data_IF_119427434626
#
_entry.id   IF_119427434626
#
_cell.length_a   1.000
_cell.length_b   1.000
_cell.length_c   1.000
_cell.angle_alpha   90.00
_cell.angle_beta   90.00
_cell.angle_gamma   90.00
#
_symmetry.space_group_name_H-M   'P 1'
#
loop_
_entity.id
_entity.type
_entity.pdbx_description
1 polymer ?
#
# COMPACT_ATOMS: atom_id res chain seq x y z
N UNK A 1 1.51 -14.95 16.95
CA UNK A 1 0.43 -15.46 17.86
C UNK A 1 -1.02 -15.05 16.77
N UNK A 2 -0.99 -13.98 16.18
CA UNK A 2 -2.61 -13.44 14.78
C UNK A 2 -2.26 -14.65 14.26
N UNK A 3 -1.04 -15.35 13.20
CA UNK A 3 -1.23 -16.23 12.31
C UNK A 3 -1.67 -17.43 12.81
N UNK A 4 -2.20 -17.96 13.85
CA UNK A 4 -2.55 -18.95 14.11
C UNK A 4 -3.86 -18.57 14.39
N UNK A 5 -4.48 -17.67 14.92
CA UNK A 5 -5.84 -17.40 15.42
C UNK A 5 -6.57 -17.10 13.75
N UNK A 6 -6.04 -16.65 12.50
CA UNK A 6 -6.20 -16.26 11.34
C UNK A 6 -6.81 -17.67 10.61
N UNK A 7 -5.96 -18.79 11.15
CA UNK A 7 -6.05 -20.30 10.82
C UNK A 7 -7.28 -20.60 11.36
N UNK A 8 -7.56 -20.37 12.53
CA UNK A 8 -8.67 -20.14 13.25
C UNK A 8 -9.84 -19.85 12.99
N UNK A 9 -10.13 -18.47 12.63
CA UNK A 9 -11.35 -17.98 11.93
C UNK A 9 -11.49 -18.22 10.83
N UNK A 10 -10.43 -18.86 9.86
CA UNK A 10 -10.86 -19.19 8.28
C UNK A 10 -11.54 -20.59 8.27
N UNK A 11 -11.62 -21.48 9.98
CA UNK A 11 -12.35 -22.63 9.76
C UNK A 11 -14.15 -22.25 10.41
N UNK A 12 -14.28 -21.51 10.43
CA UNK A 12 -15.78 -20.94 10.95
C UNK A 12 -16.17 -19.69 10.23
N UNK A 13 -15.19 -18.87 9.73
CA UNK A 13 -16.40 -17.33 8.81
C UNK A 13 -15.52 -17.16 7.31
N UNK A 14 -14.10 -17.53 6.94
CA UNK A 14 -13.75 -17.30 5.73
C UNK A 14 -13.75 -16.08 5.85
N UNK A 15 -13.40 -15.20 4.51
CA UNK A 15 -13.11 -13.74 4.12
C UNK A 15 -13.51 -12.78 4.47
N UNK A 16 -15.60 -12.96 5.18
CA UNK A 16 -16.01 -12.16 5.53
C UNK A 16 -15.85 -11.81 7.46
N UNK A 17 -15.35 -13.17 8.05
CA UNK A 17 -14.91 -12.51 9.38
C UNK A 17 -13.50 -11.93 9.04
N UNK A 18 -12.51 -11.74 8.32
CA UNK A 18 -11.20 -11.56 8.06
C UNK A 18 -11.90 -9.23 7.79
N UNK A 19 -12.90 -9.31 6.74
CA UNK A 19 -13.16 -8.30 6.93
C UNK A 19 -14.19 -7.67 8.12
N UNK A 20 -14.59 -8.37 8.79
CA UNK A 20 -15.38 -7.76 10.16
C UNK A 20 -14.25 -7.39 11.19
N UNK A 21 -13.31 -8.41 11.30
CA UNK A 21 -11.87 -7.66 12.32
C UNK A 21 -11.21 -6.67 11.94
N UNK A 22 -10.96 -6.52 10.57
CA UNK A 22 -10.33 -5.00 10.15
C UNK A 22 -11.68 -4.34 9.94
N UNK A 23 -13.15 -4.24 10.41
CA UNK A 23 -13.27 -3.17 10.56
C UNK A 23 -13.31 -2.69 12.02
N UNK A 24 -13.43 -3.59 12.53
CA UNK A 24 -12.95 -3.11 14.12
C UNK A 24 -12.07 -2.68 14.33
N UNK A 25 -11.22 -3.22 13.78
CA UNK A 25 -9.70 -2.72 13.77
C UNK A 25 -9.39 -1.19 13.67
N UNK A 26 -9.78 -1.59 11.99
CA UNK A 26 -10.06 0.32 11.94
C UNK A 26 -11.05 1.83 12.80
N UNK A 27 -11.92 1.02 13.65
CA UNK A 27 -12.97 1.64 14.59
C UNK A 27 -12.15 1.82 15.41
N UNK A 28 -10.89 1.32 16.25
CA UNK A 28 -10.60 1.63 17.21
C UNK A 28 -9.18 2.28 16.86
N UNK A 29 -8.42 2.17 15.87
CA UNK A 29 -7.46 2.82 15.43
C UNK A 29 -8.00 4.59 15.14
N UNK A 30 -8.93 4.96 14.79
CA UNK A 30 -10.06 6.18 14.46
C UNK A 30 -9.75 6.91 16.11
N UNK A 31 -10.91 6.14 16.68
CA UNK A 31 -11.43 6.24 18.52
C UNK A 31 -9.40 6.82 18.50
N UNK A 32 -8.57 5.75 18.66
CA UNK A 32 -7.19 6.41 19.67
C UNK A 32 -6.49 7.40 18.95
N UNK A 33 -6.44 8.03 17.41
CA UNK A 33 -5.71 9.00 16.99
C UNK A 33 -6.86 10.71 17.17
N UNK A 34 -8.38 10.08 17.09
CA UNK A 34 -9.18 10.84 17.48
C UNK A 34 -9.04 11.56 19.02
N UNK A 35 -8.67 10.32 19.81
CA UNK A 35 -9.05 10.86 21.42
C UNK A 35 -7.31 11.68 21.79
N UNK A 36 -6.28 10.88 21.08
CA UNK A 36 -5.12 11.94 21.41
C UNK A 36 -5.12 13.36 20.72
N UNK A 37 -5.67 13.45 19.40
CA UNK A 37 -5.72 14.57 19.42
C UNK A 37 -6.99 15.21 19.89
N UNK A 38 -7.83 14.77 20.07
CA UNK A 38 -8.55 15.46 21.30
C UNK A 38 -8.02 16.25 22.82
N UNK A 39 -7.72 15.40 23.45
CA UNK A 39 -6.99 15.79 24.50
C UNK A 39 -5.81 16.77 24.36
N UNK A 40 -4.87 16.55 23.53
CA UNK A 40 -4.20 16.89 23.15
C UNK A 40 -4.32 18.80 22.48
N UNK A 41 -5.20 18.87 21.76
CA UNK A 41 -5.75 20.13 21.89
C UNK A 41 -6.70 20.82 22.81
N UNK A 42 -7.32 20.04 23.74
CA UNK A 42 -7.56 20.52 24.93
C UNK A 42 -6.98 21.24 25.62
N UNK A 43 -5.97 20.42 26.16
CA UNK A 43 -4.77 20.64 27.28
C UNK A 43 -4.35 22.01 26.64
N UNK A 44 -3.62 22.42 25.51
CA UNK A 44 -2.79 23.33 24.93
C UNK A 44 -3.51 24.76 24.21
N UNK A 45 -4.90 24.26 23.64
CA UNK A 45 -5.59 25.29 22.92
C UNK A 45 -4.91 25.41 21.39
N UNK A 46 -6.08 25.17 20.33
CA UNK A 46 -5.53 25.10 18.96
C UNK A 46 -5.17 26.66 18.69
N UNK A 47 -5.41 27.68 19.07
CA UNK A 47 -4.85 28.93 18.49
C UNK A 47 -3.38 28.68 19.19
N UNK A 48 -2.70 28.33 20.18
CA UNK A 48 -1.67 28.11 20.78
C UNK A 48 -0.76 26.46 19.88
N UNK A 49 -1.51 26.03 19.33
CA UNK A 49 -0.90 24.62 18.44
C UNK A 49 -0.61 25.43 17.04
N UNK A 50 -1.24 26.17 16.59
CA UNK A 50 -1.42 27.14 15.44
C UNK A 50 0.21 27.87 15.30
N UNK A 51 0.27 28.55 16.29
CA UNK A 51 0.97 29.53 16.89
C UNK A 51 2.26 28.83 16.44
N UNK A 52 2.82 27.93 17.30
CA UNK A 52 3.71 27.29 17.67
C UNK A 52 4.26 26.53 16.14
N UNK A 53 3.03 26.02 15.28
CA UNK A 53 3.65 25.60 14.56
C UNK A 53 3.77 26.90 13.21
N UNK A 54 3.58 27.63 13.30
CA UNK A 54 4.28 29.10 12.25
C UNK A 54 5.52 28.82 12.85
N UNK A 55 5.41 29.20 14.39
CA UNK A 55 6.75 29.60 14.86
C UNK A 55 8.24 28.58 14.53
N UNK A 56 7.78 27.39 14.31
CA UNK A 56 8.72 26.34 13.88
C UNK A 56 8.64 26.02 12.47
N UNK A 57 7.94 26.75 11.63
CA UNK A 57 7.97 26.77 10.12
C UNK A 57 7.42 25.17 10.11
N UNK A 58 6.20 24.61 10.78
CA UNK A 58 5.77 23.12 10.45
C UNK A 58 4.96 22.92 9.11
N UNK A 59 4.24 24.56 8.99
CA UNK A 59 3.16 24.93 7.95
C UNK A 59 3.83 25.36 7.12
N UNK A 60 3.54 24.97 5.93
CA UNK A 60 3.92 25.01 4.54
C UNK A 60 2.70 23.84 3.57
N UNK A 61 2.53 25.04 3.32
CA UNK A 61 0.94 24.56 2.69
C UNK A 61 1.44 23.91 1.06
N UNK A 62 2.40 25.26 0.15
CA UNK A 62 2.69 24.71 -0.94
C UNK A 62 3.69 25.43 -1.42
N UNK A 63 4.70 24.17 -1.66
CA UNK A 63 6.49 24.36 -2.23
C UNK A 63 6.13 23.99 -3.63
N UNK A 64 6.24 24.99 -4.23
CA UNK A 64 6.53 24.96 -5.87
C UNK A 64 7.82 24.74 -5.66
N UNK A 65 9.23 24.06 -5.27
CA UNK A 65 10.32 23.84 -5.68
C UNK A 65 10.15 22.64 -6.57
N UNK A 66 10.71 22.77 -8.51
CA UNK A 66 11.22 21.77 -9.00
C UNK A 66 12.01 20.90 -8.87
N UNK A 67 12.83 21.53 -8.19
CA UNK A 67 13.91 19.89 -7.68
C UNK A 67 13.21 18.27 -7.43
N UNK A 68 13.24 17.58 -8.48
CA UNK A 68 12.77 16.33 -8.16
C UNK A 68 13.81 15.67 -6.79
N UNK A 69 14.57 16.02 -5.98
CA UNK A 69 15.44 15.96 -4.45
C UNK A 69 14.75 16.36 -3.66
N UNK A 70 13.95 17.45 -3.52
CA UNK A 70 13.14 17.48 -2.05
C UNK A 70 12.31 16.87 -2.00
N UNK A 71 11.55 16.39 -0.56
CA UNK A 71 11.10 15.32 -0.16
C UNK A 71 9.71 15.62 -0.71
N UNK A 72 9.28 16.72 -0.16
CA UNK A 72 7.89 17.07 -0.26
C UNK A 72 7.63 18.49 -1.17
N UNK A 73 7.43 18.44 -2.25
CA UNK A 73 6.45 19.80 -3.50
C UNK A 73 5.41 19.25 -3.68
N UNK A 74 4.69 20.28 -4.51
CA UNK A 74 3.36 20.23 -5.01
C UNK A 74 3.08 19.12 -6.34
N UNK A 75 4.42 19.12 -6.75
CA UNK A 75 5.23 18.08 -8.24
C UNK A 75 5.04 16.71 -7.72
N UNK A 76 5.69 16.42 -6.37
CA UNK A 76 5.90 14.91 -6.02
C UNK A 76 4.62 14.34 -5.50
N UNK A 77 4.04 15.31 -4.52
CA UNK A 77 2.73 14.66 -4.08
C UNK A 77 1.78 14.75 -4.63
N UNK A 78 1.19 15.65 -5.75
CA UNK A 78 0.03 15.53 -7.00
C UNK A 78 0.98 14.37 -8.10
N UNK A 79 2.01 14.34 -8.28
CA UNK A 79 2.21 13.24 -9.61
C UNK A 79 2.92 12.12 -8.85
N UNK A 80 3.84 11.96 -8.48
CA UNK A 80 4.27 10.88 -7.52
C UNK A 80 3.52 10.35 -6.72
N UNK A 81 2.60 10.84 -5.41
CA UNK A 81 1.54 9.89 -4.95
C UNK A 81 0.25 10.11 -5.77
N UNK A 82 -0.05 10.15 -6.81
CA UNK A 82 -1.27 9.94 -7.80
C UNK A 82 -0.91 8.80 -8.27
N UNK A 83 0.76 8.46 -9.08
CA UNK A 83 1.16 6.71 -9.34
C UNK A 83 0.99 6.13 -8.30
N UNK A 84 1.74 6.37 -7.15
CA UNK A 84 1.40 5.48 -6.37
C UNK A 84 0.04 5.52 -5.62
N UNK A 85 -0.49 6.16 -5.48
CA UNK A 85 -1.95 5.52 -5.16
C UNK A 85 -2.92 5.00 -5.88
N UNK A 86 -2.67 5.51 -6.89
CA UNK A 86 -3.25 4.68 -8.08
C UNK A 86 -2.85 3.30 -8.83
N UNK A 87 -1.47 2.75 -8.43
CA UNK A 87 -1.04 1.98 -8.48
C UNK A 87 -1.70 0.57 -7.59
N UNK A 88 -1.55 1.37 -6.06
CA UNK A 88 -1.81 0.98 -5.05
C UNK A 88 -3.64 0.62 -4.92
N UNK A 89 -3.89 1.22 -5.55
CA UNK A 89 -5.89 1.11 -5.75
C UNK A 89 -6.82 0.34 -6.58
N UNK A 90 -5.69 0.11 -7.85
CA UNK A 90 -5.75 -0.14 -9.22
C UNK A 90 -5.30 -1.73 -9.23
N UNK A 91 -4.21 -1.65 -9.13
CA UNK A 91 -3.42 -3.03 -9.89
C UNK A 91 -3.44 -3.98 -8.15
N UNK A 92 -3.07 -3.58 -7.27
CA UNK A 92 -2.51 -4.26 -5.97
C UNK A 92 -3.60 -5.21 -5.52
N UNK A 93 -3.49 -6.29 -5.61
CA UNK A 93 -4.43 -7.53 -5.76
C UNK A 93 -4.91 -7.85 -4.62
N UNK A 94 -4.57 -7.20 -3.16
CA UNK A 94 -5.47 -7.76 -2.22
C UNK A 94 -6.54 -6.20 -2.29
N UNK A 95 -6.68 -5.11 -2.98
CA UNK A 95 -7.69 -4.72 -3.50
C UNK A 95 -8.43 -4.78 -4.48
N UNK A 96 -8.03 -5.42 -5.90
CA UNK A 96 -8.75 -5.99 -6.84
C UNK A 96 -9.51 -6.64 -6.70
N UNK A 97 -9.32 -7.91 -5.15
CA UNK A 97 -9.72 -9.27 -5.00
C UNK A 97 -11.44 -8.55 -4.21
N UNK A 98 -11.25 -7.34 -3.35
CA UNK A 98 -12.12 -7.11 -2.12
C UNK A 98 -13.35 -6.63 -3.55
N UNK A 99 -13.10 -5.58 -4.43
CA UNK A 99 -13.81 -5.19 -5.57
C UNK A 99 -14.57 -6.20 -6.18
N UNK A 100 -13.60 -7.89 -6.29
CA UNK A 100 -14.41 -8.69 -7.08
C UNK A 100 -15.59 -9.24 -6.03
N UNK A 101 -15.63 -9.40 -5.09
CA UNK A 101 -16.26 -9.88 -3.92
C UNK A 101 -17.94 -8.75 -3.75
N UNK A 102 -17.71 -7.54 -4.18
CA UNK A 102 -18.79 -6.29 -4.76
C UNK A 102 -20.01 -7.15 -5.48
N UNK A 103 -21.40 -6.71 -5.34
CA UNK A 103 -22.42 -7.40 -6.13
C UNK A 103 -22.29 -6.56 -7.77
N UNK A 104 -21.82 -5.36 -7.34
CA UNK A 104 -22.22 -4.30 -8.37
C UNK A 104 -21.39 -3.65 -8.87
N UNK A 105 -20.94 -3.28 -9.95
CA UNK A 105 -20.15 -2.13 -10.05
C UNK A 105 -20.22 -0.83 -9.71
N UNK A 106 -21.42 -0.01 -9.09
CA UNK A 106 -22.11 1.14 -8.44
C UNK A 106 -21.29 0.72 -7.06
N UNK A 107 -21.64 -0.41 -6.70
CA UNK A 107 -21.10 -0.27 -4.98
C UNK A 107 -19.53 -0.82 -4.92
N UNK A 108 -18.51 -1.45 -5.73
CA UNK A 108 -17.27 -0.78 -6.27
C UNK A 108 -17.12 0.03 -6.36
N UNK A 109 -17.10 1.24 -6.76
CA UNK A 109 -17.08 2.54 -7.07
C UNK A 109 -17.57 3.57 -5.54
N UNK A 110 -18.69 3.46 -5.44
CA UNK A 110 -18.85 3.58 -4.31
C UNK A 110 -17.86 3.24 -2.88
N UNK A 111 -17.84 1.57 -2.81
CA UNK A 111 -16.55 1.76 -1.53
C UNK A 111 -15.21 2.33 -1.82
N UNK A 112 -14.95 2.78 -3.38
CA UNK A 112 -13.58 3.07 -3.44
C UNK A 112 -13.56 4.68 -3.08
N UNK A 113 -14.58 5.33 -3.48
CA UNK A 113 -15.16 7.03 -2.72
C UNK A 113 -14.62 6.82 -1.50
N UNK A 114 -15.33 6.12 -0.71
CA UNK A 114 -15.77 5.95 0.96
C UNK A 114 -13.94 5.42 1.52
N UNK A 115 -13.20 4.73 0.47
CA UNK A 115 -12.09 4.96 0.98
C UNK A 115 -10.91 6.03 0.52
N UNK A 116 -10.68 6.85 -0.54
CA UNK A 116 -10.62 7.66 -0.74
C UNK A 116 -11.07 8.99 0.38
N UNK A 117 -12.34 9.06 0.84
CA UNK A 117 -12.78 10.42 2.24
C UNK A 117 -12.20 9.28 3.03
N UNK A 118 -12.38 8.20 3.67
CA UNK A 118 -11.22 7.90 4.75
C UNK A 118 -10.13 8.13 4.91
N UNK A 119 -9.19 8.11 4.19
CA UNK A 119 -8.07 7.42 4.04
C UNK A 119 -7.22 9.44 3.93
N UNK A 120 -7.81 10.00 2.90
CA UNK A 120 -7.52 11.60 3.19
C UNK A 120 -8.23 12.28 4.55
N UNK A 121 -9.31 11.92 5.28
CA UNK A 121 -9.33 12.41 6.55
C UNK A 121 -8.54 11.68 7.57
N UNK A 122 -7.95 10.72 7.37
CA UNK A 122 -6.89 9.79 8.58
C UNK A 122 -5.75 10.81 8.64
N UNK A 123 -5.11 10.93 7.50
CA UNK A 123 -4.04 11.51 6.64
C UNK A 123 -4.02 13.16 7.63
N UNK A 124 -5.16 13.70 7.66
CA UNK A 124 -5.08 15.08 8.00
C UNK A 124 -5.33 14.65 9.48
N UNK A 125 -5.87 14.15 10.07
CA UNK A 125 -6.00 13.88 11.29
C UNK A 125 -4.46 13.33 12.05
N UNK A 126 -3.72 12.59 11.28
CA UNK A 126 -2.31 12.26 12.21
C UNK A 126 -1.70 13.46 11.59
N UNK A 127 -1.45 14.19 10.80
CA UNK A 127 -1.10 15.44 10.45
C UNK A 127 -1.25 16.56 11.05
N UNK A 128 -2.61 16.71 12.13
CA UNK A 128 -2.70 17.59 13.07
C UNK A 128 -2.27 17.16 14.82
N UNK A 129 -2.23 15.82 14.49
CA UNK A 129 -1.98 14.85 16.19
C UNK A 129 0.27 15.39 15.58
N UNK A 130 0.45 15.34 14.34
CA UNK A 130 2.16 16.04 14.31
C UNK A 130 2.35 17.36 15.31
N UNK A 131 1.20 18.00 14.82
CA UNK A 131 1.34 19.59 15.28
C UNK A 131 1.08 20.14 16.65
N UNK A 132 0.38 18.84 17.12
CA UNK A 132 0.02 18.71 18.55
C UNK A 132 0.99 18.04 19.20
N UNK A 133 2.08 17.59 18.66
CA UNK A 133 3.02 16.89 19.75
C UNK A 133 4.13 17.97 19.26
N UNK A 134 4.55 18.60 18.20
CA UNK A 134 5.31 20.07 18.36
C UNK A 134 5.32 20.78 19.17
N UNK A 135 3.93 21.32 19.43
CA UNK A 135 3.26 22.18 20.41
C UNK A 135 3.53 21.64 21.94
N UNK A 136 3.43 20.53 22.19
CA UNK A 136 3.72 20.02 23.14
C UNK A 136 4.74 19.68 24.35
N UNK A 137 5.67 19.43 23.08
CA UNK A 137 7.04 18.93 23.31
C UNK A 137 7.79 21.13 22.65
N UNK A 138 7.28 21.51 22.54
CA UNK A 138 7.85 23.15 22.43
C UNK A 138 7.84 23.52 24.35
N UNK A 139 8.80 24.60 24.28
CA UNK A 139 8.73 25.37 25.22
C UNK A 139 7.46 25.94 26.24
N UNK A 140 7.45 25.56 27.56
CA UNK A 140 8.57 25.19 28.45
C UNK A 140 8.87 23.73 28.34
N UNK A 141 8.74 23.03 27.62
CA UNK A 141 8.79 21.31 27.57
C UNK A 141 10.37 21.45 26.62
N UNK A 142 11.00 20.42 27.08
CA UNK A 142 12.19 20.30 25.83
C UNK A 142 11.59 19.04 25.00
N UNK A 143 12.06 18.91 24.30
CA UNK A 143 12.24 17.30 23.03
C UNK A 143 12.99 16.31 23.90
N UNK A 144 11.93 15.39 24.09
CA UNK A 144 12.87 14.18 24.65
C UNK A 144 13.72 13.21 23.97
N UNK A 145 13.88 13.75 22.73
CA UNK A 145 14.86 13.49 21.68
C UNK A 145 16.51 14.23 22.15
N UNK A 146 16.06 15.79 22.23
CA UNK A 146 17.09 15.95 22.97
C UNK A 146 18.04 15.42 23.98
N UNK A 147 17.31 15.16 25.08
CA UNK A 147 17.75 15.03 26.35
C UNK A 147 18.19 13.16 26.44
N UNK A 148 18.08 12.79 25.02
CA UNK A 148 18.26 11.36 24.78
C UNK A 148 16.90 10.41 25.82
N UNK A 149 16.35 10.82 25.75
CA UNK A 149 14.98 9.68 26.30
C UNK A 149 14.26 9.19 25.55
N UNK A 150 14.40 9.64 24.43
CA UNK A 150 13.36 8.59 23.11
C UNK A 150 14.85 8.69 21.87
N UNK A 151 15.41 7.80 21.53
CA UNK A 151 15.99 7.68 20.05
C UNK A 151 15.33 7.96 19.13
N UNK A 152 14.20 7.17 18.47
CA UNK A 152 13.41 7.15 17.38
C UNK A 152 12.13 8.57 17.35
N UNK A 153 12.16 9.19 16.20
CA UNK A 153 11.10 9.89 15.93
C UNK A 153 9.72 9.12 15.88
N UNK A 154 9.28 7.95 15.65
CA UNK A 154 7.97 7.62 15.86
C UNK A 154 8.04 7.32 17.10
N UNK A 155 8.62 6.97 18.29
CA UNK A 155 8.40 7.17 19.78
C UNK A 155 8.14 8.53 20.12
N UNK A 156 7.44 9.31 19.09
CA UNK A 156 7.37 10.81 20.38
C UNK A 156 5.64 10.60 20.54
N UNK A 157 5.24 9.75 20.05
CA UNK A 157 3.48 9.73 19.54
C UNK A 157 3.24 8.92 20.58
N UNK A 158 3.95 7.81 20.81
CA UNK A 158 3.61 6.93 22.03
C UNK A 158 4.06 7.76 23.59
N UNK A 159 5.32 8.34 23.39
CA UNK A 159 5.70 9.01 24.83
C UNK A 159 4.64 10.01 25.17
N UNK A 160 3.79 10.64 24.04
CA UNK A 160 2.80 11.82 24.51
C UNK A 160 1.43 11.51 25.13
N UNK A 161 1.07 10.17 24.35
CA UNK A 161 0.40 9.13 25.15
C UNK A 161 0.34 9.24 26.43
N UNK A 162 1.30 7.99 26.70
CA UNK A 162 1.77 7.89 28.04
C UNK A 162 1.64 8.89 28.62
N UNK A 163 2.01 10.24 28.38
CA UNK A 163 2.42 11.32 29.25
C UNK A 163 1.04 12.37 29.73
N UNK A 164 -0.06 12.01 28.86
CA UNK A 164 -1.11 13.41 28.61
C UNK A 164 -2.26 12.41 29.13
N UNK A 165 -2.69 11.19 28.45
CA UNK A 165 -3.01 10.17 29.49
C UNK A 165 -3.17 9.44 30.40
N UNK A 166 -1.92 9.95 31.33
CA UNK A 166 -1.42 8.78 32.60
C UNK A 166 -2.53 9.31 33.68
N UNK A 167 -3.51 10.67 33.62
CA UNK A 167 -5.01 10.46 34.52
C UNK A 167 -5.87 9.27 34.10
N UNK A 168 -5.68 8.87 32.67
CA UNK A 168 -7.15 8.03 32.34
C UNK A 168 -6.25 6.90 32.19
N UNK A 169 -6.66 6.03 33.63
CA UNK A 169 -6.54 4.01 33.83
C UNK A 169 -7.33 3.59 32.37
N UNK A 170 -6.26 2.71 31.83
CA UNK A 170 -6.61 2.07 29.73
C UNK A 170 -6.46 2.57 28.78
N UNK A 171 -6.20 4.33 28.67
CA UNK A 171 -6.53 4.95 27.46
C UNK A 171 -5.03 4.73 27.18
N UNK A 172 -4.03 4.94 27.79
CA UNK A 172 -2.47 4.39 26.97
C UNK A 172 -2.59 3.27 26.61
N UNK A 173 -2.99 1.71 27.66
CA UNK A 173 -2.93 0.53 27.34
C UNK A 173 -3.74 0.34 25.90
N UNK A 174 -4.95 0.98 25.42
CA UNK A 174 -5.81 1.04 24.54
C UNK A 174 -5.27 1.55 23.39
N UNK A 175 -4.87 2.37 23.59
CA UNK A 175 -3.73 3.15 22.46
C UNK A 175 -3.27 2.47 21.98
N UNK A 176 -1.70 1.60 22.43
CA UNK A 176 -1.37 0.87 22.47
C UNK A 176 -1.24 -0.62 21.61
N UNK A 177 -2.80 -1.02 22.25
CA UNK A 177 -3.53 -1.98 21.83
C UNK A 177 -3.76 -2.30 20.26
N UNK A 178 -4.10 -1.15 20.10
CA UNK A 178 -4.94 -0.19 19.07
C UNK A 178 -3.53 -0.26 17.71
N UNK A 179 -2.24 0.38 18.16
CA UNK A 179 -1.44 0.25 17.13
C UNK A 179 -1.24 -0.86 16.77
N UNK A 180 -0.75 -1.79 17.67
CA UNK A 180 0.02 -3.50 17.28
C UNK A 180 -1.23 -4.08 16.57
N UNK A 181 -2.37 -4.04 16.75
CA UNK A 181 -3.68 -4.45 16.35
C UNK A 181 -3.86 -4.13 14.38
N UNK A 182 -3.56 -2.79 14.50
CA UNK A 182 -3.64 -1.91 13.01
C UNK A 182 -1.84 -2.85 12.51
N UNK A 183 -0.68 -2.85 12.89
CA UNK A 183 -0.01 -3.25 12.60
C UNK A 183 0.06 -4.55 11.80
N UNK A 184 -0.45 -5.25 12.98
CA UNK A 184 -0.55 -6.94 12.67
C UNK A 184 -2.13 -7.36 11.68
N UNK A 185 -2.89 -6.07 11.36
CA UNK A 185 -4.40 -6.64 10.64
C UNK A 185 -3.51 -6.77 9.46
N UNK A 186 -2.86 -5.20 8.79
CA UNK A 186 -1.83 -5.10 8.03
C UNK A 186 -0.93 -6.28 7.41
N UNK A 187 -0.16 -6.79 8.56
CA UNK A 187 0.99 -7.94 8.38
C UNK A 187 0.44 -9.13 7.68
N UNK A 188 -0.86 -9.41 8.78
CA UNK A 188 -2.19 -10.41 8.28
C UNK A 188 -2.19 -10.55 6.92
N UNK A 189 -2.41 -9.56 6.04
CA UNK A 189 -3.50 -9.03 4.74
C UNK A 189 -2.29 -9.40 3.71
N UNK A 190 -0.83 -8.73 3.98
CA UNK A 190 -0.04 -9.01 3.30
C UNK A 190 0.48 -9.99 3.11
N UNK A 191 0.89 -10.97 4.23
CA UNK A 191 1.43 -12.17 4.09
C UNK A 191 0.36 -13.38 3.30
N UNK A 192 -1.08 -13.10 4.14
CA UNK A 192 -1.96 -13.90 3.49
C UNK A 192 -2.00 -13.72 1.73
N UNK A 193 -1.91 -12.17 1.74
CA UNK A 193 -2.27 -12.31 -0.12
C UNK A 193 -0.59 -12.89 -1.10
N UNK A 194 0.26 -12.82 0.10
CA UNK A 194 1.03 -13.02 -0.75
C UNK A 194 1.62 -14.68 -0.94
N UNK A 195 0.92 -15.01 0.07
CA UNK A 195 1.37 -16.79 -0.08
C UNK A 195 -0.02 -17.52 -0.79
N UNK A 196 -0.91 -17.13 -0.97
CA UNK A 196 -2.31 -17.32 -1.90
C UNK A 196 -1.63 -16.75 -3.27
N UNK A 197 -0.77 -16.00 -3.35
CA UNK A 197 -0.48 -15.65 -4.45
C UNK A 197 0.91 -16.32 -5.58
N UNK A 198 1.69 -16.78 -4.63
CA UNK A 198 3.00 -17.82 -4.63
C UNK A 198 1.69 -19.30 -4.76
N UNK A 199 0.91 -19.83 -4.30
CA UNK A 199 -0.01 -21.08 -4.90
C UNK A 199 -0.57 -20.90 -6.05
N UNK A 200 -1.38 -20.09 -6.32
CA UNK A 200 -1.82 -19.82 -6.96
C UNK A 200 -1.21 -19.59 -8.39
N UNK A 201 -0.47 -18.41 -8.58
CA UNK A 201 0.42 -18.18 -9.68
C UNK A 201 1.49 -19.11 -10.10
N UNK A 202 2.13 -19.57 -8.80
CA UNK A 202 3.60 -20.33 -9.31
C UNK A 202 2.96 -21.94 -8.76
N UNK A 203 2.69 -22.22 -8.15
CA UNK A 203 2.40 -24.02 -7.66
C UNK A 203 2.05 -24.22 -8.57
N UNK A 204 0.01 -23.78 -8.27
CA UNK A 204 -0.65 -24.49 -9.71
C UNK A 204 -0.78 -24.02 -11.60
N UNK A 205 0.06 -22.18 -11.25
CA UNK A 205 0.18 -21.54 -12.63
C UNK A 205 1.48 -22.43 -13.11
N UNK A 206 2.33 -21.88 -13.11
CA UNK A 206 3.98 -22.02 -13.18
C UNK A 206 4.24 -23.73 -13.49
N UNK A 207 4.11 -24.52 -12.30
CA UNK A 207 4.04 -26.03 -12.31
C UNK A 207 3.09 -26.82 -12.73
N UNK A 208 1.95 -26.33 -12.68
CA UNK A 208 0.54 -27.07 -13.06
C UNK A 208 0.57 -27.95 -12.21
N UNK A 209 0.87 -27.88 -11.11
CA UNK A 209 0.27 -28.75 -10.14
C UNK A 209 -1.34 -28.55 -9.57
N UNK A 210 -1.92 -29.35 -8.95
CA UNK A 210 -3.29 -29.50 -8.78
C UNK A 210 -3.06 -29.86 -6.81
N UNK A 211 -2.98 -29.69 -6.13
CA UNK A 211 -2.44 -30.12 -4.70
C UNK A 211 -4.20 -30.01 -4.09
N UNK A 212 -4.54 -30.87 -3.37
CA UNK A 212 -5.65 -31.36 -2.39
C UNK A 212 -5.71 -29.83 -1.47
N UNK A 213 -7.20 -29.84 -1.54
CA UNK A 213 -7.35 -28.47 -0.43
C UNK A 213 -6.83 -28.25 0.62
N UNK A 214 -6.66 -29.61 1.45
CA UNK A 214 -5.72 -29.79 2.76
C UNK A 214 -4.28 -29.37 2.11
N UNK A 215 -3.97 -29.70 1.24
CA UNK A 215 -1.93 -29.58 0.97
C UNK A 215 -2.58 -28.50 0.73
N UNK A 216 -3.17 -27.51 -0.08
CA UNK A 216 -2.85 -26.00 -0.73
C UNK A 216 -2.94 -25.41 0.81
N UNK A 217 -3.66 -25.64 1.73
CA UNK A 217 -3.95 -24.79 3.19
C UNK A 217 -2.40 -24.84 3.94
N UNK A 218 -2.16 -26.32 4.03
CA UNK A 218 -0.78 -26.40 4.90
C UNK A 218 0.16 -25.39 3.90
N UNK A 219 0.24 -25.66 2.81
CA UNK A 219 1.04 -24.49 1.71
C UNK A 219 1.42 -23.45 2.32
N UNK A 220 0.26 -22.68 2.31
CA UNK A 220 -0.23 -21.28 2.38
C UNK A 220 0.41 -20.91 3.90
N UNK A 221 -0.43 -21.62 5.06
CA UNK A 221 0.25 -21.91 6.24
C UNK A 221 1.93 -21.62 6.31
N UNK A 222 2.66 -22.84 5.83
CA UNK A 222 4.12 -22.83 5.76
C UNK A 222 4.52 -21.74 5.04
N UNK A 223 4.02 -20.93 4.08
CA UNK A 223 4.59 -20.12 3.79
C UNK A 223 4.37 -18.70 4.47
N UNK A 224 3.33 -18.21 5.18
CA UNK A 224 3.12 -17.45 6.16
C UNK A 224 4.13 -17.53 7.21
N UNK A 225 4.27 -18.67 7.91
CA UNK A 225 5.75 -18.88 9.11
C UNK A 225 6.70 -18.37 8.48
N UNK A 226 7.24 -18.67 7.38
CA UNK A 226 7.92 -18.77 6.33
C UNK A 226 8.88 -17.46 6.47
N UNK A 227 7.75 -16.17 5.97
CA UNK A 227 7.38 -15.02 5.80
C UNK A 227 7.41 -13.96 6.61
N UNK A 228 6.89 -14.45 7.86
CA UNK A 228 6.78 -14.51 9.30
C UNK A 228 8.30 -14.29 10.04
N UNK A 229 9.17 -15.46 9.48
CA UNK A 229 10.48 -15.39 10.06
C UNK A 229 11.32 -14.82 9.40
N UNK A 230 11.35 -14.48 8.11
CA UNK A 230 12.26 -13.37 7.41
C UNK A 230 12.41 -12.21 7.55
N UNK A 231 10.73 -11.61 7.99
CA UNK A 231 10.35 -10.34 8.29
C UNK A 231 11.45 -10.03 9.77
N UNK A 232 10.79 -11.12 10.70
CA UNK A 232 11.50 -10.74 11.84
C UNK A 232 13.08 -10.94 11.52
N UNK A 233 13.77 -11.35 11.04
CA UNK A 233 15.16 -11.01 10.42
C UNK A 233 15.54 -10.03 10.17
N UNK A 234 14.40 -9.42 9.27
CA UNK A 234 14.79 -7.78 8.69
C UNK A 234 15.13 -7.08 9.61
N UNK A 235 14.06 -7.50 10.82
CA UNK A 235 13.99 -5.58 11.93
C UNK A 235 15.43 -5.34 11.90
N UNK A 236 16.80 -6.28 12.32
CA UNK A 236 17.94 -5.60 12.88
C UNK A 236 18.83 -4.75 11.47
N UNK A 237 17.77 -5.37 10.66
CA UNK A 237 18.58 -3.89 9.22
C UNK A 237 17.69 -3.11 9.07
N UNK A 238 16.39 -3.02 9.19
CA UNK A 238 15.40 -1.56 9.61
C UNK A 238 16.15 -0.38 10.29
N UNK A 239 16.01 -0.98 11.39
CA UNK A 239 16.49 -0.44 12.75
C UNK A 239 17.74 0.83 12.28
N UNK A 240 19.01 0.54 11.08
CA UNK A 240 19.95 1.07 11.17
C UNK A 240 19.52 1.81 9.56
N UNK A 241 18.16 2.01 9.26
CA UNK A 241 17.91 2.95 7.68
C UNK A 241 17.14 3.52 8.73
N UNK A 242 17.07 5.00 8.13
CA UNK A 242 16.88 6.02 8.40
C UNK A 242 14.94 6.00 8.86
N UNK A 243 14.69 7.21 8.53
CA UNK A 243 12.80 7.42 8.88
C UNK A 243 11.70 6.12 8.14
N UNK A 244 11.30 5.71 8.88
CA UNK A 244 10.43 4.52 8.70
C UNK A 244 9.55 4.42 7.49
N UNK A 245 9.07 5.44 7.78
CA UNK A 245 7.75 5.86 6.39
C UNK A 245 8.58 6.28 5.26
N UNK A 246 9.79 6.98 4.95
CA UNK A 246 10.61 6.90 3.75
C UNK A 246 10.91 5.48 3.33
N UNK A 247 11.35 4.60 4.03
CA UNK A 247 11.83 3.23 3.35
C UNK A 247 10.76 2.39 3.02
N UNK A 248 9.56 2.49 3.82
CA UNK A 248 8.33 1.87 3.45
C UNK A 248 7.84 2.32 2.37
N UNK A 249 7.90 3.63 2.33
CA UNK A 249 7.52 4.33 1.08
C UNK A 249 7.93 3.83 -0.07
N UNK A 250 9.81 3.87 -0.41
CA UNK A 250 10.50 3.89 -1.38
C UNK A 250 9.91 1.96 -1.82
N UNK A 251 10.22 1.13 -0.68
CA UNK A 251 9.69 0.14 -1.04
C UNK A 251 9.24 -0.69 -1.61
N UNK A 252 8.15 -0.19 -0.88
CA UNK A 252 6.31 0.01 -1.66
C UNK A 252 6.25 0.63 -3.15
N UNK A 253 7.07 1.82 -3.55
CA UNK A 253 6.67 2.10 -4.30
C UNK A 253 7.51 1.23 -6.10
N UNK A 254 8.49 0.85 -5.45
CA UNK A 254 9.49 -0.50 -6.57
C UNK A 254 8.52 -1.40 -7.22
N UNK A 255 7.78 -2.42 -6.09
CA UNK A 255 6.89 -3.30 -6.78
C UNK A 255 5.18 -1.96 -7.09
N UNK A 256 4.66 -1.37 -6.66
CA UNK A 256 3.91 -0.38 -7.31
C UNK A 256 4.22 0.03 -8.50
N UNK A 257 5.32 0.42 -8.63
CA UNK A 257 6.19 1.51 -10.00
C UNK A 257 5.93 0.18 -11.00
N UNK A 258 6.53 -0.93 -10.48
CA UNK A 258 6.36 -1.94 -11.99
C UNK A 258 4.78 -2.88 -12.59
N UNK A 259 4.30 -2.84 -11.37
CA UNK A 259 3.11 -3.53 -11.49
C UNK A 259 1.93 -2.57 -12.29
N UNK A 260 1.73 -1.70 -11.86
CA UNK A 260 1.55 -0.43 -12.29
C UNK A 260 1.67 -0.27 -14.04
N UNK A 261 3.00 -0.12 -13.99
CA UNK A 261 3.36 -0.03 -15.13
C UNK A 261 3.22 -1.06 -16.26
N UNK A 262 3.01 -2.06 -16.21
CA UNK A 262 2.67 -3.68 -17.12
C UNK A 262 1.43 -3.39 -17.30
N UNK A 263 0.32 -3.11 -15.98
CA UNK A 263 -1.01 -2.66 -16.98
C UNK A 263 -1.39 -1.86 -17.39
N UNK A 264 -0.46 -0.66 -16.92
CA UNK A 264 -0.57 0.47 -17.82
C UNK A 264 -0.09 -0.01 -19.62
N UNK A 265 0.42 -0.46 -19.68
CA UNK A 265 1.37 -0.79 -20.89
C UNK A 265 0.03 -1.79 -21.69
N UNK A 266 -0.61 -2.52 -21.29
CA UNK A 266 -1.25 -3.70 -21.65
C UNK A 266 -2.55 -3.30 -21.87
N UNK A 267 -3.23 -2.20 -20.95
CA UNK A 267 -4.44 -1.48 -21.30
C UNK A 267 -4.45 0.30 -22.55
N UNK A 268 -3.11 0.49 -22.59
CA UNK A 268 -2.65 1.73 -23.28
C UNK A 268 -2.42 1.28 -24.72
N UNK A 269 -1.22 0.18 -25.16
CA UNK A 269 -0.35 0.30 -25.86
C UNK A 269 -0.60 -1.22 -26.70
N UNK A 270 -1.75 -1.51 -27.30
CA UNK A 270 -2.32 -2.48 -28.02
C UNK A 270 -1.13 -3.46 -28.47
N UNK A 271 -0.16 -2.76 -29.24
CA UNK A 271 1.17 -3.35 -30.18
C UNK A 271 2.09 -4.02 -29.11
N UNK A 272 1.74 -3.68 -27.53
CA UNK A 272 3.16 -4.77 -27.07
C UNK A 272 2.80 -6.17 -27.15
N UNK A 273 3.81 -6.64 -26.90
CA UNK A 273 3.75 -8.04 -26.66
C UNK A 273 4.52 -8.77 -25.07
N UNK A 274 3.90 -10.04 -25.18
CA UNK A 274 4.34 -10.70 -23.69
C UNK A 274 5.78 -10.50 -23.27
N UNK A 275 6.68 -11.00 -24.57
CA UNK A 275 8.07 -10.54 -24.12
C UNK A 275 8.58 -9.31 -23.78
N UNK A 276 7.63 -7.94 -24.41
CA UNK A 276 8.33 -7.01 -24.03
C UNK A 276 7.97 -6.59 -22.89
N UNK A 277 6.31 -6.56 -22.43
CA UNK A 277 5.74 -6.71 -21.05
C UNK A 277 6.83 -7.63 -20.13
N UNK A 278 6.96 -8.73 -19.90
CA UNK A 278 8.10 -9.59 -19.18
C UNK A 278 9.33 -8.56 -19.15
N UNK A 279 10.06 -8.49 -20.35
CA UNK A 279 11.32 -7.51 -19.94
C UNK A 279 11.13 -7.03 -19.66
N UNK A 280 10.26 -5.64 -20.11
CA UNK A 280 10.54 -4.00 -19.30
C UNK A 280 9.34 -4.08 -17.70
N UNK A 281 9.29 -5.25 -17.17
CA UNK A 281 8.80 -5.54 -15.72
C UNK A 281 9.85 -5.39 -14.86
N UNK A 282 10.64 -6.72 -15.43
CA UNK A 282 12.20 -7.11 -14.81
C UNK A 282 12.74 -5.33 -14.98
N UNK A 283 13.30 -4.80 -16.06
CA UNK A 283 13.86 -3.78 -16.36
C UNK A 283 13.70 -2.71 -15.09
N UNK A 284 12.51 -2.57 -15.21
CA UNK A 284 11.72 -1.46 -14.93
C UNK A 284 11.92 -2.01 -12.72
N UNK A 285 11.81 -3.15 -12.75
CA UNK A 285 12.09 -3.62 -11.31
C UNK A 285 13.61 -3.43 -10.59
N UNK A 286 14.24 -3.38 -11.76
CA UNK A 286 15.70 -3.87 -11.19
C UNK A 286 15.95 -2.37 -11.04
N UNK A 287 16.29 -1.52 -12.19
CA UNK A 287 16.48 -0.12 -11.99
C UNK A 287 15.65 0.25 -10.83
N UNK A 288 14.01 0.64 -10.52
CA UNK A 288 13.59 1.53 -9.62
C UNK A 288 14.18 0.48 -7.95
N UNK A 289 14.18 -0.61 -8.34
CA UNK A 289 15.18 -1.18 -7.20
C UNK A 289 16.59 -0.82 -6.62
N UNK A 290 17.34 -0.95 -7.49
CA UNK A 290 18.55 -0.29 -7.21
C UNK A 290 18.47 1.25 -7.27
N UNK A 291 17.90 2.14 -7.90
CA UNK A 291 17.54 3.41 -7.24
C UNK A 291 16.92 3.88 -5.99
N UNK A 292 16.17 2.85 -5.32
CA UNK A 292 15.60 2.78 -4.04
C UNK A 292 16.36 2.18 -2.89
N UNK A 293 16.72 1.37 -3.13
CA UNK A 293 17.82 0.67 -1.76
C UNK A 293 19.21 1.53 -2.14
N UNK A 294 19.64 2.02 -2.95
CA UNK A 294 20.82 3.13 -2.98
C UNK A 294 20.26 4.28 -2.34
N UNK A 295 19.44 5.00 -2.64
CA UNK A 295 18.66 5.72 -1.78
C UNK A 295 18.98 5.44 -0.08
N UNK A 296 18.18 4.49 0.00
CA UNK A 296 18.09 4.18 1.72
C UNK A 296 19.70 3.47 2.43
N UNK A 297 20.37 2.90 1.65
CA UNK A 297 21.46 2.54 1.64
C UNK A 297 22.52 4.25 2.07
N UNK A 298 22.37 4.76 1.13
CA UNK A 298 22.84 6.69 1.32
C UNK A 298 22.46 7.15 2.45
N UNK A 299 21.49 6.90 2.91
CA UNK A 299 20.93 7.39 4.07
C UNK A 299 21.27 6.44 5.39
N UNK A 300 21.02 5.16 5.18
CA UNK A 300 21.80 4.88 6.66
C UNK A 300 23.45 4.52 6.96
N UNK A 301 24.37 4.80 5.73
CA UNK A 301 25.54 5.20 5.38
C UNK A 301 25.81 6.65 6.25
N UNK A 302 24.61 7.29 6.41
CA UNK A 302 24.52 8.57 6.55
C UNK A 302 25.18 9.58 5.99
N UNK A 303 25.01 9.55 4.11
CA UNK A 303 26.11 10.36 3.20
C UNK A 303 24.69 11.20 2.80
N UNK A 304 23.52 11.04 2.84
CA UNK A 304 22.19 11.42 2.99
C UNK A 304 21.53 11.34 4.35
N UNK A 305 21.53 12.75 4.63
CA UNK A 305 20.68 13.03 6.01
C UNK A 305 19.15 13.42 5.60
N UNK A 306 18.17 12.98 5.74
CA UNK A 306 16.95 13.71 5.71
C UNK A 306 17.23 15.44 6.53
N UNK A 307 16.41 16.31 5.26
CA UNK A 307 16.48 17.84 5.78
C UNK A 307 15.41 17.59 7.22
N UNK A 308 15.63 17.87 8.70
CA UNK A 308 14.64 17.92 9.33
C UNK A 308 14.66 19.36 9.93
N UNK A 309 13.55 19.73 9.89
CA UNK A 309 13.65 21.44 10.48
C UNK A 309 13.97 21.13 12.13
N UNK A 310 15.05 21.94 12.46
CA UNK A 310 15.11 22.84 13.90
C UNK A 310 14.15 22.43 15.02
N UNK A 311 14.46 22.12 16.33
CA UNK A 311 13.22 21.96 17.18
C UNK A 311 13.68 23.14 18.19
N UNK A 312 12.94 23.89 18.79
CA UNK A 312 13.22 24.74 20.05
C UNK A 312 14.23 24.23 21.25
N UNK A 313 14.98 24.64 21.45
CA UNK A 313 16.50 23.88 22.31
C UNK A 313 16.71 24.75 24.01
N UNK A 314 15.78 26.00 24.00
CA UNK A 314 16.26 27.02 25.09
C UNK A 314 15.97 26.69 26.36
N UNK A 315 14.57 25.99 26.38
CA UNK A 315 14.42 24.81 27.85
C UNK A 315 14.91 23.66 27.64
N UNK A 316 16.02 23.44 27.14
CA UNK A 316 16.37 22.06 27.26
C UNK A 316 17.23 22.26 28.67
N UNK A 317 16.63 20.83 29.75
CA UNK A 317 17.85 20.96 30.99
C UNK A 317 18.82 20.04 30.39
N UNK A 318 20.20 20.35 30.31
CA UNK A 318 21.08 19.05 30.64
C UNK A 318 22.37 19.32 29.00
N UNK A 319 23.05 18.23 29.01
CA UNK A 319 23.88 18.68 27.88
C UNK A 319 22.88 18.06 26.60
N UNK A 320 22.63 18.12 25.54
CA UNK A 320 21.85 18.22 24.60
C UNK A 320 22.99 16.56 23.81
N UNK A 321 22.01 15.63 23.03
CA UNK A 321 23.11 14.53 22.56
C UNK A 321 23.64 14.81 21.62
N UNK A 322 24.97 14.76 21.29
CA UNK A 322 25.60 15.33 20.03
C UNK A 322 25.16 14.37 18.73
N UNK A 323 24.14 13.27 19.20
CA UNK A 323 24.12 12.51 18.05
C UNK A 323 22.44 12.90 17.54
N UNK A 324 22.23 14.16 18.31
CA UNK A 324 20.87 14.59 17.93
C UNK A 324 20.76 16.01 17.31
N UNK A 325 22.08 16.56 17.71
CA UNK A 325 22.38 17.72 17.07
C UNK A 325 23.31 17.31 15.25
N UNK A 326 24.03 16.25 15.09
CA UNK A 326 24.00 16.23 14.18
C UNK A 326 23.17 15.55 12.97
N UNK A 327 22.03 15.42 13.45
CA UNK A 327 20.64 15.70 12.87
C UNK A 327 20.34 16.74 11.65
N UNK A 328 20.70 17.76 12.43
CA UNK A 328 20.55 19.18 11.43
C UNK A 328 21.95 19.33 10.82
N UNK A 329 22.71 18.43 11.04
CA UNK A 329 24.04 18.95 10.26
C UNK A 329 23.50 18.30 8.62
N UNK A 330 23.99 19.05 7.51
CA UNK A 330 23.53 18.25 6.30
C UNK A 330 24.59 18.56 5.56
N UNK A 331 25.36 17.05 5.52
CA UNK A 331 26.78 16.75 4.36
C UNK A 331 26.68 17.53 3.05
N UNK A 332 27.44 17.53 2.21
CA UNK A 332 27.29 18.13 0.78
C UNK A 332 26.84 16.97 0.40
N UNK A 333 25.60 16.84 -0.88
CA UNK A 333 25.10 16.09 -1.40
C UNK A 333 25.53 15.52 -2.43
N UNK A 334 26.89 16.30 -2.76
CA UNK A 334 26.95 16.58 -3.64
C UNK A 334 27.94 15.25 -4.54
N UNK A 335 28.57 14.70 -3.74
CA UNK A 335 29.28 13.22 -4.32
C UNK A 335 28.27 12.13 -3.99
N UNK A 336 27.26 12.29 -3.70
CA UNK A 336 25.91 11.12 -4.04
C UNK A 336 25.39 11.12 -4.92
N UNK A 337 25.51 9.54 -6.02
CA UNK A 337 24.73 9.51 -7.12
C UNK A 337 23.44 10.03 -7.10
N UNK A 338 23.22 11.18 -8.30
CA UNK A 338 21.80 11.80 -7.94
C UNK A 338 19.96 11.43 -8.03
N UNK A 339 20.29 9.85 -8.38
CA UNK A 339 19.08 9.10 -8.48
C UNK A 339 19.01 8.28 -7.30
N UNK A 340 19.92 8.46 -6.36
CA UNK A 340 19.98 8.30 -4.73
C UNK A 340 19.08 8.93 -4.07
N UNK A 341 19.31 10.63 -4.53
CA UNK A 341 18.79 11.96 -3.94
C UNK A 341 17.31 11.98 -4.21
N UNK A 342 17.18 11.11 -5.02
CA UNK A 342 15.40 11.78 -5.57
C UNK A 342 14.38 11.09 -4.42
N UNK A 343 13.55 11.97 -4.33
CA UNK A 343 12.70 11.70 -3.08
C UNK A 343 11.51 10.11 -3.93
N UNK A 344 11.60 9.70 -2.54
CA UNK A 344 10.73 8.56 -2.47
C UNK A 344 9.69 8.51 -3.60
N UNK A 345 8.89 9.66 -3.55
CA UNK A 345 7.54 9.83 -4.33
C UNK A 345 7.91 9.79 -5.64
N UNK A 346 8.68 9.80 -5.90
CA UNK A 346 9.07 9.38 -7.51
C UNK A 346 9.70 7.93 -8.07
N UNK A 347 9.92 7.10 -6.94
CA UNK A 347 10.05 5.95 -7.57
C UNK A 347 9.32 5.22 -7.97
N UNK A 348 7.83 5.57 -7.77
CA UNK A 348 6.69 4.77 -8.51
C UNK A 348 7.23 5.34 -10.18
N UNK A 349 7.24 6.46 -10.11
CA UNK A 349 7.07 7.00 -11.57
C UNK A 349 7.94 6.62 -12.51
N UNK A 350 9.24 6.20 -11.74
CA UNK A 350 10.56 5.50 -12.43
C UNK A 350 10.29 4.67 -12.76
N UNK A 351 9.97 3.63 -12.48
CA UNK A 351 9.68 2.20 -12.65
C UNK A 351 8.45 2.23 -13.24
N UNK A 352 7.65 3.29 -13.61
CA UNK A 352 6.56 2.87 -14.50
C UNK A 352 7.16 3.44 -16.03
N UNK A 353 7.77 4.01 -16.04
CA UNK A 353 8.10 5.14 -17.27
C UNK A 353 9.29 3.68 -17.63
N UNK A 354 10.41 3.45 -17.01
CA UNK A 354 10.95 2.35 -17.47
C UNK A 354 10.12 1.25 -18.12
N UNK A 355 9.39 1.10 -17.48
CA UNK A 355 8.32 -0.92 -17.67
C UNK A 355 7.83 -0.19 -19.22
N UNK A 356 7.49 0.95 -19.45
CA UNK A 356 6.28 1.42 -20.51
C UNK A 356 8.21 1.65 -21.73
N UNK A 357 8.68 2.44 -20.95
CA UNK A 357 9.41 2.76 -22.22
C UNK A 357 10.33 1.22 -23.16
N UNK A 358 11.23 0.43 -22.15
CA UNK A 358 11.47 -0.53 -22.24
C UNK A 358 10.56 -1.89 -23.19
N UNK A 359 9.31 -1.59 -22.38
CA UNK A 359 8.40 -2.40 -22.74
C UNK A 359 8.47 -2.60 -23.96
N UNK A 360 7.80 -1.18 -24.27
CA UNK A 360 7.45 -0.81 -26.06
C UNK A 360 8.70 -1.01 -26.68
N UNK A 361 9.65 -0.51 -26.60
CA UNK A 361 11.10 -1.26 -27.21
C UNK A 361 11.52 -2.18 -27.30
N UNK A 362 11.36 -3.39 -26.68
CA UNK A 362 11.55 -4.70 -26.60
C UNK A 362 10.17 -5.53 -27.59
N UNK A 363 9.20 -4.82 -27.30
CA UNK A 363 7.86 -5.57 -28.37
C UNK A 363 8.27 -5.10 -29.62
N UNK A 364 8.79 -4.09 -30.22
CA UNK A 364 9.23 -2.97 -31.49
C UNK A 364 10.43 -4.02 -31.81
N UNK A 365 10.95 -4.44 -31.03
CA UNK A 365 12.38 -5.34 -31.68
C UNK A 365 12.15 -6.61 -32.08
N UNK A 366 11.07 -7.57 -31.07
CA UNK A 366 10.44 -9.12 -30.98
C UNK A 366 9.33 -9.23 -31.70
N UNK A 367 8.97 -8.01 -32.77
CA UNK A 367 7.57 -8.51 -33.32
C UNK A 367 6.26 -7.79 -32.18
N UNK A 368 6.17 -6.87 -32.72
CA UNK A 368 4.80 -5.94 -32.08
C UNK A 368 3.42 -7.00 -32.17
N UNK A 369 2.42 -6.75 -31.34
CA UNK A 369 1.52 -8.00 -31.40
C UNK A 369 0.46 -6.94 -32.25
N UNK A 370 -0.48 -7.26 -33.23
CA UNK A 370 -1.66 -7.49 -34.13
C UNK A 370 -2.09 -6.41 -33.39
N UNK A 371 -2.87 -5.44 -33.07
CA UNK A 371 -3.60 -5.00 -32.21
C UNK A 371 -5.23 -5.51 -32.79
N UNK A 372 -5.54 -6.00 -34.10
CA UNK A 372 -7.24 -6.58 -34.30
C UNK A 372 -7.52 -7.72 -33.90
N UNK A 373 -5.99 -8.17 -33.24
CA UNK A 373 -6.34 -9.89 -32.42
C UNK A 373 -6.87 -9.76 -31.13
N UNK A 374 -6.63 -8.41 -30.62
CA UNK A 374 -7.18 -8.18 -28.90
C UNK A 374 -8.67 -7.61 -28.78
N UNK A 375 -8.93 -8.13 -27.70
CA UNK A 375 -10.50 -7.95 -27.48
C UNK A 375 -10.39 -6.43 -26.90
N UNK A 376 -11.47 -5.78 -27.93
CA UNK A 376 -11.45 -3.95 -27.16
C UNK A 376 -12.35 -3.84 -26.12
N UNK A 377 -12.74 -4.53 -25.20
CA UNK A 377 -13.44 -4.01 -24.15
C UNK A 377 -11.95 -4.30 -22.99
N UNK A 378 -10.90 -4.69 -23.17
CA UNK A 378 -9.47 -4.97 -22.28
C UNK A 378 -9.04 -3.53 -22.87
N UNK A 379 -8.80 -2.98 -23.63
CA UNK A 379 -8.30 -1.54 -24.12
C UNK A 379 -9.18 -0.43 -23.54
N UNK A 380 -8.50 0.59 -22.91
CA UNK A 380 -8.98 1.97 -22.47
C UNK A 380 -9.89 2.16 -23.74
N UNK A 381 -11.10 2.73 -23.31
CA UNK A 381 -12.09 3.66 -24.47
C UNK A 381 -10.96 4.69 -25.05
N UNK A 382 -9.97 5.57 -24.37
CA UNK A 382 -9.33 6.39 -25.17
C UNK A 382 -8.48 5.85 -26.07
N UNK A 383 -8.34 5.03 -26.48
CA UNK A 383 -7.74 4.31 -27.64
C UNK A 383 -8.43 3.79 -29.04
N UNK A 384 -10.03 3.25 -28.48
CA UNK A 384 -10.15 3.04 -29.55
C UNK A 384 -10.68 3.51 -30.71
N UNK A 385 -10.32 4.94 -30.96
CA UNK A 385 -10.71 5.58 -31.92
C UNK A 385 -9.19 4.92 -32.66
N UNK A 386 -8.20 5.05 -31.93
CA UNK A 386 -7.06 4.83 -32.68
C UNK A 386 -6.58 3.19 -33.52
N UNK A 387 -7.73 2.07 -33.00
CA UNK A 387 -7.35 0.92 -33.33
C UNK A 387 -8.12 0.70 -34.21
N UNK A 388 -7.66 -0.41 -35.25
CA UNK A 388 -7.94 -0.80 -36.65
C UNK A 388 -9.29 -1.48 -36.41
N UNK A 389 -10.24 -1.88 -37.07
CA UNK A 389 -11.37 -2.79 -37.43
C UNK A 389 -11.12 -4.01 -36.99
N UNK A 390 -11.76 -4.64 -36.13
CA UNK A 390 -11.52 -6.02 -35.44
C UNK A 390 -11.64 -7.30 -37.11
N UNK A 391 -10.67 -7.91 -37.23
CA UNK A 391 -10.87 -8.78 -37.99
C UNK A 391 -11.69 -9.64 -37.86
N UNK A 392 -12.21 -10.00 -37.08
CA UNK A 392 -13.30 -11.19 -36.20
C UNK A 392 -14.17 -10.74 -35.54
N UNK A 393 -15.27 -9.83 -36.18
CA UNK A 393 -16.66 -9.91 -35.73
C UNK A 393 -17.14 -11.14 -36.57
N UNK A 394 -17.52 -12.58 -35.83
CA UNK A 394 -18.29 -13.31 -36.22
C UNK A 394 -19.85 -13.05 -35.94
N UNK A 395 -20.28 -12.53 -37.55
CA UNK A 395 -21.51 -12.35 -37.44
C UNK A 395 -22.26 -13.39 -37.44
N UNK A 396 -22.62 -13.95 -35.82
CA UNK A 396 -23.87 -14.71 -36.01
C UNK A 396 -24.64 -14.13 -36.60
N UNK A 397 -25.44 -14.68 -38.07
CA UNK A 397 -26.44 -14.34 -38.42
C UNK A 397 -27.42 -14.37 -37.58
N UNK A 398 -28.40 -12.82 -37.36
CA UNK A 398 -29.54 -13.12 -37.05
C UNK A 398 -30.59 -13.77 -37.61
N UNK A 399 -30.50 -14.93 -38.16
CA UNK A 399 -31.42 -15.12 -38.68
C UNK A 399 -31.94 -16.74 -38.46
N UNK A 400 -31.64 -17.55 -37.52
CA UNK A 400 -31.97 -18.59 -37.54
C UNK A 400 -31.65 -19.16 -36.14
N UNK A 401 -32.41 -18.06 -35.20
CA UNK A 401 -32.31 -18.59 -33.39
C UNK A 401 -33.69 -19.36 -34.18
N UNK A 402 -33.63 -20.19 -34.13
CA UNK A 402 -35.16 -21.39 -33.52
C UNK A 402 -35.27 -21.37 -32.07
N UNK A 403 -36.47 -20.95 -31.65
CA UNK A 403 -36.75 -20.29 -30.64
C UNK A 403 -37.29 -21.60 -29.29
N UNK A 404 -37.24 -22.80 -30.04
CA UNK A 404 -37.24 -24.06 -29.46
C UNK A 404 -35.94 -24.39 -28.76
N UNK A 405 -34.64 -23.90 -29.60
CA UNK A 405 -33.07 -24.44 -28.07
C UNK A 405 -33.26 -23.66 -27.14
N UNK A 406 -33.64 -22.37 -27.45
CA UNK A 406 -33.23 -21.66 -25.98
C UNK A 406 -34.42 -22.24 -25.04
N UNK A 407 -35.32 -22.10 -25.25
CA UNK A 407 -36.36 -23.18 -24.47
C UNK A 407 -35.43 -24.64 -24.03
N UNK A 408 -35.00 -25.56 -24.98
CA UNK A 408 -34.19 -26.85 -24.31
C UNK A 408 -33.12 -26.37 -23.29
N UNK A 409 -32.37 -25.46 -23.82
CA UNK A 409 -31.11 -25.44 -23.05
C UNK A 409 -31.60 -24.28 -21.87
N UNK A 410 -32.43 -23.52 -21.21
CA UNK A 410 -32.73 -22.98 -20.50
C UNK A 410 -33.42 -24.01 -19.42
N UNK A 411 -34.06 -25.23 -20.00
CA UNK A 411 -35.13 -26.43 -18.71
C UNK A 411 -33.98 -27.21 -18.38
N UNK A 412 -32.68 -27.18 -19.63
CA UNK A 412 -31.48 -27.70 -19.39
C UNK A 412 -30.34 -27.46 -18.02
N UNK A 413 -30.37 -26.20 -18.34
CA UNK A 413 -29.94 -25.48 -17.16
C UNK A 413 -30.51 -25.22 -15.79
N UNK A 414 -31.93 -25.25 -15.92
CA UNK A 414 -32.88 -25.68 -14.53
C UNK A 414 -32.68 -26.76 -14.21
N UNK A 415 -32.91 -27.77 -14.52
CA UNK A 415 -33.01 -29.02 -14.68
C UNK A 415 -31.07 -29.16 -13.53
N UNK A 416 -30.40 -28.95 -14.24
CA UNK A 416 -28.79 -29.34 -13.39
C UNK A 416 -28.86 -28.29 -12.28
N UNK A 417 -29.71 -27.09 -12.34
CA UNK A 417 -29.77 -26.34 -11.35
C UNK A 417 -30.41 -26.91 -9.99
N UNK A 418 -31.20 -27.37 -10.45
CA UNK A 418 -32.73 -28.08 -9.68
C UNK A 418 -31.52 -29.85 -9.04
N UNK A 419 -31.19 -30.26 -9.91
CA UNK A 419 -29.91 -31.84 -9.35
C UNK A 419 -29.02 -31.05 -8.44
N UNK A 420 -28.01 -29.96 -8.81
CA UNK A 420 -27.20 -29.60 -7.87
C UNK A 420 -27.63 -29.22 -6.24
N UNK A 421 -28.93 -28.59 -6.37
CA UNK A 421 -29.57 -28.10 -5.21
C UNK A 421 -30.14 -29.66 -4.39
N UNK A 422 -30.44 -30.06 -5.09
CA UNK A 422 -31.21 -32.01 -4.59
C UNK A 422 -30.30 -32.44 -3.59
N UNK A 423 -28.93 -32.78 -4.68
CA UNK A 423 -28.12 -33.23 -4.36
C UNK A 423 -26.80 -33.06 -3.00
N UNK A 424 -27.22 -31.45 -2.97
CA UNK A 424 -26.82 -30.54 -1.90
C UNK A 424 -27.84 -30.43 0.11
N UNK A 425 -29.19 -30.72 -0.34
CA UNK A 425 -29.93 -31.38 0.68
C UNK A 425 -29.75 -32.92 0.97
N UNK A 426 -29.33 -33.86 0.11
CA UNK A 426 -29.18 -34.71 0.48
C UNK A 426 -27.53 -35.08 1.46
N UNK A 427 -26.85 -34.21 0.99
CA UNK A 427 -25.57 -34.50 1.49
C UNK A 427 -25.55 -33.56 3.19
N UNK A 428 -26.72 -33.07 3.54
CA UNK A 428 -26.83 -32.21 4.64
C UNK A 428 -27.83 -32.96 5.68
N UNK A 429 -28.36 -33.90 5.02
CA UNK A 429 -29.25 -35.04 5.77
C UNK A 429 -28.73 -36.21 6.49
N UNK A 430 -27.59 -36.34 5.85
CA UNK A 430 -26.96 -37.29 6.92
C UNK A 430 -25.47 -36.99 7.62
N UNK A 431 -25.97 -36.43 8.23
CA UNK A 431 -25.35 -36.15 9.95
C UNK A 431 -26.31 -35.84 11.08
N UNK A 432 -26.79 -37.30 11.63
CA UNK A 432 -27.39 -37.05 12.89
C UNK A 432 -26.54 -37.90 13.37
#
# INVERSE_FOLDING_TARGET
>A
MKGGLIGECDYQGGIRAVVWTDALQVGVMVAAVLTVSILGTYHIGVAEIWQASLDTNRIEFLNFDPSPYTRHTVWTVLIGSWLYSTAYIAVNQTMVQRYRLLKDLKTSKLSLAIFTMSIMLFISLCCWCGLVLIAWWSPPKCDPRAIGLITADDQLLPAFVMEIANHLPGIPGLFISGIFGAALSTLSVGFNSTAVVVLEDFVKGCCGMKPTDRCSTIFVKCVIVLLGSIALGLLFLVEKLGGVLAITGSLAAIAAGTSFGVFTLGIFFPWTNSKGAFMGAIVGFVIAGWASLGANWSIGAGLLVPKKLPVPLSHCAGNISESFLKQFDHPNEDEVFPLYRLSYHWFTGLGTLIVIVVGNLISWLTGPTDPSSIDKELLSPLIHSLLPKPKHENVVPESSIDTRDLATTASLLLYDLKKKRRNQSLSNGVIT
#
